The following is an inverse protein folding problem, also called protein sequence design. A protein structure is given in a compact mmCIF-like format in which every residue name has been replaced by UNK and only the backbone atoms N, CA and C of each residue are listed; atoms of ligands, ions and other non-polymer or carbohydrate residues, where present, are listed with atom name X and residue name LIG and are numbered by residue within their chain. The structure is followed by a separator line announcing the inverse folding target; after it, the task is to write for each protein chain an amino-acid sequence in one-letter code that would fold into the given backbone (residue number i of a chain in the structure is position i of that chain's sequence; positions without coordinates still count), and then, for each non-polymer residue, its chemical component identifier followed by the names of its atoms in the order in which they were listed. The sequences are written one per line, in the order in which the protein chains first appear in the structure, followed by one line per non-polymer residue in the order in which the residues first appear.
data_IF_020439155340
#
_entry.id   IF_020439155340
#
_cell.length_a   1.000
_cell.length_b   1.000
_cell.length_c   1.000
_cell.angle_alpha   90.00
_cell.angle_beta   90.00
_cell.angle_gamma   90.00
#
_symmetry.space_group_name_H-M   'P 1'
#
loop_
_entity.id
_entity.type
_entity.pdbx_description
1 polymer ?
#
# COMPACT_ATOMS: atom_id res chain seq x y z
N UNK A 1 -38.67 -46.94 40.65
CA UNK A 1 -37.15 -45.77 41.26
C UNK A 1 -36.40 -45.75 39.80
N UNK A 2 -36.50 -44.35 39.16
CA UNK A 2 -35.76 -43.69 39.13
C UNK A 2 -35.57 -43.58 37.36
N UNK A 3 -35.95 -42.90 36.88
CA UNK A 3 -35.82 -42.68 35.23
C UNK A 3 -34.13 -41.89 35.06
N UNK A 4 -33.24 -42.27 34.43
CA UNK A 4 -32.22 -41.60 34.09
C UNK A 4 -32.43 -40.89 32.88
N UNK A 5 -32.12 -39.80 32.66
CA UNK A 5 -32.59 -38.66 31.40
C UNK A 5 -30.97 -38.19 31.39
N UNK A 6 -30.50 -39.04 30.36
CA UNK A 6 -29.20 -38.16 30.02
C UNK A 6 -29.17 -37.32 28.95
N UNK A 7 -28.81 -36.05 29.40
CA UNK A 7 -28.61 -34.86 28.71
C UNK A 7 -27.67 -35.06 27.69
N UNK A 8 -27.84 -34.74 26.70
CA UNK A 8 -27.04 -34.54 25.75
C UNK A 8 -26.34 -33.23 25.61
N UNK A 9 -24.89 -32.99 25.97
CA UNK A 9 -24.51 -31.83 26.38
C UNK A 9 -23.85 -31.45 24.75
N UNK A 10 -24.54 -30.74 24.06
CA UNK A 10 -24.05 -30.22 22.82
C UNK A 10 -23.10 -29.02 23.11
N UNK A 11 -22.01 -29.59 22.95
CA UNK A 11 -20.35 -28.70 22.93
C UNK A 11 -20.75 -27.60 22.07
N UNK A 12 -21.26 -26.55 22.35
CA UNK A 12 -20.72 -25.48 20.61
C UNK A 12 -19.67 -25.03 20.68
N UNK A 13 -18.77 -25.40 20.34
CA UNK A 13 -17.24 -25.11 19.79
C UNK A 13 -17.98 -23.24 19.21
N UNK A 14 -18.06 -22.33 20.40
CA UNK A 14 -17.32 -21.39 19.69
C UNK A 14 -16.23 -20.90 19.06
N UNK A 15 -16.48 -20.94 17.88
CA UNK A 15 -15.50 -20.39 16.57
C UNK A 15 -15.41 -18.33 17.04
N UNK A 16 -14.52 -18.56 17.98
CA UNK A 16 -13.85 -16.87 17.73
C UNK A 16 -13.41 -16.34 16.25
N UNK A 17 -14.27 -16.22 15.90
CA UNK A 17 -13.89 -15.05 14.50
C UNK A 17 -13.49 -14.14 15.27
N UNK A 18 -12.00 -14.03 15.31
CA UNK A 18 -11.33 -12.46 16.05
C UNK A 18 -11.11 -11.91 14.67
N UNK A 19 -12.26 -10.54 15.17
CA UNK A 19 -12.54 -9.78 13.97
C UNK A 19 -11.05 -8.90 13.40
N UNK A 20 -10.29 -9.01 12.24
CA UNK A 20 -8.90 -8.57 12.60
C UNK A 20 -9.05 -7.35 12.92
N UNK A 21 -8.52 -6.53 13.34
CA UNK A 21 -8.79 -5.29 14.11
C UNK A 21 -7.70 -4.62 12.84
N UNK A 22 -8.86 -3.77 12.07
CA UNK A 22 -8.45 -2.77 11.29
C UNK A 22 -7.60 -1.73 11.75
N UNK A 23 -6.51 -0.90 11.67
CA UNK A 23 -6.07 0.81 12.50
C UNK A 23 -7.00 1.10 11.46
N UNK A 24 -7.58 2.48 11.77
CA UNK A 24 -8.53 3.44 10.95
C UNK A 24 -7.17 4.80 10.14
N UNK A 25 -7.26 5.20 9.71
CA UNK A 25 -6.24 5.73 8.62
C UNK A 25 -6.20 6.75 10.19
N UNK A 26 -7.46 7.66 10.49
CA UNK A 26 -6.96 8.95 11.34
C UNK A 26 -6.07 8.71 12.36
N UNK A 27 -6.28 7.33 13.14
CA UNK A 27 -5.67 6.89 14.32
C UNK A 27 -4.57 6.27 13.78
N UNK A 28 -3.92 5.34 12.99
CA UNK A 28 -2.64 5.20 12.51
C UNK A 28 -1.58 6.71 12.06
N UNK A 29 -1.89 7.81 11.29
CA UNK A 29 -1.53 8.61 11.52
C UNK A 29 -1.14 9.95 12.20
N UNK A 30 -2.78 9.72 13.77
CA UNK A 30 -2.33 10.03 14.81
C UNK A 30 -0.47 9.81 15.26
N UNK A 31 -1.06 8.13 15.62
CA UNK A 31 0.08 7.57 16.37
C UNK A 31 1.57 7.45 15.72
N UNK A 32 1.41 7.95 14.49
CA UNK A 32 3.03 7.28 13.65
C UNK A 32 3.35 8.80 13.30
N UNK A 33 2.88 9.85 13.07
CA UNK A 33 3.12 11.17 13.10
C UNK A 33 4.39 11.81 13.50
N UNK A 34 4.38 11.36 14.88
CA UNK A 34 5.84 12.15 16.03
C UNK A 34 6.97 10.81 15.28
N UNK A 35 6.61 9.64 14.97
CA UNK A 35 7.95 8.76 14.67
C UNK A 35 8.30 8.85 13.07
N UNK A 36 6.91 9.08 12.13
CA UNK A 36 7.71 9.24 10.65
C UNK A 36 8.67 10.82 10.77
N UNK A 37 7.99 11.87 11.27
CA UNK A 37 8.61 12.85 11.29
C UNK A 37 10.25 12.91 11.36
N UNK A 38 10.84 12.26 12.63
CA UNK A 38 11.93 11.58 13.10
C UNK A 38 13.16 10.25 12.07
N UNK A 39 11.60 10.11 11.35
CA UNK A 39 12.03 8.72 10.27
C UNK A 39 13.08 9.30 9.07
N UNK A 40 14.08 8.30 9.18
CA UNK A 40 14.40 9.23 7.21
C UNK A 40 13.98 9.44 6.22
N UNK A 41 14.03 10.39 5.12
CA UNK A 41 13.76 10.62 4.36
C UNK A 41 13.98 9.80 2.73
N UNK A 42 13.20 9.05 2.22
CA UNK A 42 13.52 8.37 0.95
C UNK A 42 12.91 8.96 0.12
N UNK A 43 13.92 8.74 -1.32
CA UNK A 43 13.06 9.26 -2.62
C UNK A 43 13.02 8.13 -3.67
N UNK A 44 11.96 8.44 -4.62
CA UNK A 44 11.83 7.34 -5.17
C UNK A 44 12.58 7.66 -6.37
N UNK A 45 13.16 6.63 -6.95
CA UNK A 45 14.55 6.72 -7.90
C UNK A 45 14.33 6.10 -8.84
N UNK A 46 13.90 5.01 -9.71
CA UNK A 46 13.00 3.74 -10.33
C UNK A 46 12.48 4.43 -11.01
N UNK A 47 12.65 4.77 -12.62
CA UNK A 47 12.02 5.08 -13.63
C UNK A 47 10.78 4.73 -13.82
N UNK A 48 9.78 5.21 -14.15
CA UNK A 48 8.72 4.54 -14.95
C UNK A 48 8.73 4.66 -16.57
N UNK A 49 7.45 3.76 -16.94
CA UNK A 49 7.21 4.30 -17.85
C UNK A 49 5.70 4.36 -18.41
N UNK A 50 5.15 5.34 -19.05
CA UNK A 50 3.97 5.85 -19.12
C UNK A 50 3.06 6.42 -20.40
N UNK A 51 2.27 6.31 -20.58
CA UNK A 51 1.50 7.55 -22.06
C UNK A 51 0.34 7.69 -21.68
N UNK A 52 -0.40 8.70 -22.89
CA UNK A 52 -1.81 9.21 -22.16
C UNK A 52 -2.66 7.37 -22.39
N UNK A 53 -3.53 7.25 -21.72
CA UNK A 53 -4.38 6.36 -21.40
C UNK A 53 -5.93 6.50 -22.59
N UNK A 54 -6.44 5.33 -23.09
CA UNK A 54 -7.48 5.46 -24.28
C UNK A 54 -8.75 5.69 -23.54
N UNK A 55 -9.88 6.68 -23.55
CA UNK A 55 -11.00 6.52 -22.44
C UNK A 55 -11.41 5.28 -22.72
N UNK A 56 -11.46 5.08 -21.40
CA UNK A 56 -12.58 3.44 -21.42
C UNK A 56 -11.50 2.39 -21.28
N UNK A 57 -10.07 2.49 -21.54
CA UNK A 57 -9.23 1.19 -21.45
C UNK A 57 -9.50 1.06 -19.54
N UNK A 58 -9.50 -0.20 -19.71
CA UNK A 58 -9.55 -1.01 -18.55
C UNK A 58 -8.20 -1.69 -18.17
N UNK A 59 -7.30 -1.46 -17.03
CA UNK A 59 -6.27 -1.62 -16.49
C UNK A 59 -6.40 -2.45 -15.34
N UNK A 60 -5.95 -3.37 -15.22
CA UNK A 60 -5.91 -4.78 -14.25
C UNK A 60 -4.22 -4.72 -13.28
N UNK A 61 -4.37 -3.90 -12.35
CA UNK A 61 -3.37 -3.97 -11.65
C UNK A 61 -2.74 -5.48 -10.98
N UNK A 62 -1.52 -5.72 -10.77
CA UNK A 62 -0.74 -6.59 -10.68
C UNK A 62 0.47 -6.98 -9.94
N UNK A 63 0.73 -7.00 -8.90
CA UNK A 63 1.66 -7.27 -7.78
C UNK A 63 2.25 -8.86 -7.61
N UNK A 64 3.04 -8.92 -6.73
CA UNK A 64 4.00 -10.28 -6.77
C UNK A 64 3.21 -10.89 -5.71
N UNK A 65 2.11 -10.36 -5.33
CA UNK A 65 0.62 -11.64 -4.97
C UNK A 65 -0.19 -12.00 -5.10
N UNK A 66 -0.19 -10.91 -6.53
CA UNK A 66 -1.31 -11.75 -7.62
C UNK A 66 -1.96 -10.36 -8.12
N UNK A 67 -3.45 -10.61 -8.41
CA UNK A 67 -4.52 -9.63 -9.11
C UNK A 67 -4.70 -8.45 -7.60
N UNK A 68 -4.68 -7.38 -7.71
CA UNK A 68 -5.29 -6.23 -6.42
C UNK A 68 -6.36 -6.30 -7.29
N UNK A 69 -6.02 -5.12 -8.07
CA UNK A 69 -7.19 -4.13 -8.76
C UNK A 69 -7.22 -4.18 -10.29
N UNK A 70 -8.69 -3.34 -10.36
CA UNK A 70 -8.96 -2.63 -12.00
C UNK A 70 -9.45 -1.41 -11.97
N UNK A 71 -8.78 -0.67 -12.93
CA UNK A 71 -9.47 1.12 -13.10
C UNK A 71 -9.82 0.80 -14.57
N UNK A 72 -10.81 1.96 -14.99
CA UNK A 72 -11.01 2.03 -15.94
C UNK A 72 -10.87 3.77 -16.55
N UNK A 73 -10.37 4.10 -17.50
CA UNK A 73 -9.34 5.54 -17.46
C UNK A 73 -10.31 6.65 -18.05
N UNK A 74 -9.99 7.33 -17.45
CA UNK A 74 -11.11 8.80 -17.79
C UNK A 74 -9.92 9.48 -19.23
N UNK A 75 -11.06 10.76 -19.49
CA UNK A 75 -10.21 11.77 -21.03
C UNK A 75 -9.02 12.03 -19.86
N UNK A 76 -7.95 12.11 -20.61
CA UNK A 76 -6.68 13.03 -20.29
C UNK A 76 -6.03 11.84 -19.21
N UNK A 77 -6.31 10.97 -18.64
CA UNK A 77 -5.94 9.85 -17.51
C UNK A 77 -4.10 9.30 -18.53
N UNK A 78 -3.27 9.00 -17.43
CA UNK A 78 -1.92 8.15 -17.95
C UNK A 78 -1.65 6.69 -17.69
N UNK A 79 -1.79 5.99 -18.50
CA UNK A 79 -1.66 4.74 -18.13
C UNK A 79 0.07 4.49 -17.54
N UNK A 80 0.56 4.30 -16.24
CA UNK A 80 1.94 4.29 -15.81
C UNK A 80 2.14 2.46 -15.68
N UNK A 81 3.48 2.16 -16.13
CA UNK A 81 3.67 0.53 -15.85
C UNK A 81 5.21 0.93 -15.20
N UNK A 82 5.35 0.51 -13.78
CA UNK A 82 6.61 0.24 -13.35
C UNK A 82 7.48 -0.72 -13.67
N UNK A 83 8.92 -0.42 -13.90
CA UNK A 83 10.00 -1.02 -14.06
C UNK A 83 10.82 -1.55 -12.98
N UNK A 84 9.69 -2.47 -11.81
CA UNK A 84 10.07 -3.19 -10.96
C UNK A 84 10.12 -4.80 -11.28
N UNK A 85 10.09 -5.87 -10.96
CA UNK A 85 10.06 -6.62 -11.46
C UNK A 85 8.76 -6.97 -11.62
N UNK A 86 7.77 -6.97 -10.64
CA UNK A 86 6.04 -7.07 -10.61
C UNK A 86 5.63 -6.18 -12.25
N UNK A 87 6.33 -5.28 -12.27
CA UNK A 87 5.86 -4.05 -13.65
C UNK A 87 4.25 -4.11 -13.65
N UNK A 88 4.36 -3.27 -12.11
CA UNK A 88 2.53 -3.26 -11.74
C UNK A 88 2.40 -1.94 -13.22
N UNK A 89 0.74 -2.21 -13.22
CA UNK A 89 0.23 -1.19 -14.50
C UNK A 89 -1.10 -0.30 -13.77
N UNK A 90 -0.96 0.88 -13.17
CA UNK A 90 -2.30 1.12 -13.15
C UNK A 90 -2.49 2.70 -13.77
N UNK A 91 -3.53 3.34 -13.87
CA UNK A 91 -3.80 4.78 -14.12
C UNK A 91 -3.68 5.48 -12.87
N UNK A 92 -3.01 7.15 -13.95
CA UNK A 92 -3.55 8.42 -12.64
C UNK A 92 -3.89 9.31 -13.95
N UNK A 93 -5.01 10.21 -12.79
CA UNK A 93 -5.29 11.21 -13.27
C UNK A 93 -4.06 12.36 -13.85
N UNK A 94 -4.29 13.14 -14.60
CA UNK A 94 -3.37 13.90 -15.36
C UNK A 94 -2.80 14.54 -14.42
N UNK A 95 -3.34 15.45 -13.36
CA UNK A 95 -3.20 15.97 -12.74
C UNK A 95 -2.11 15.34 -11.49
N UNK A 96 -2.71 14.07 -11.48
CA UNK A 96 -1.83 13.15 -10.48
C UNK A 96 -0.35 12.71 -10.94
N UNK A 97 -0.43 12.80 -12.53
CA UNK A 97 0.79 12.04 -13.09
C UNK A 97 1.92 13.26 -13.10
N UNK A 98 1.19 14.47 -13.95
CA UNK A 98 1.99 15.65 -13.25
C UNK A 98 2.96 16.09 -12.49
N UNK A 99 1.86 16.17 -11.20
CA UNK A 99 2.78 16.20 -9.89
C UNK A 99 3.80 15.33 -9.38
N UNK A 100 3.58 13.93 -10.26
CA UNK A 100 4.50 12.75 -9.66
C UNK A 100 5.29 12.48 -10.19
N UNK A 101 5.89 13.02 -11.26
CA UNK A 101 6.43 12.57 -12.63
C UNK A 101 6.73 13.89 -13.61
N UNK A 102 8.52 13.33 -13.70
CA UNK A 102 9.01 14.51 -14.93
C UNK A 102 9.31 13.94 -16.33
N UNK A 103 8.94 14.08 -17.39
CA UNK A 103 9.55 13.22 -18.34
C UNK A 103 10.80 13.31 -18.92
N UNK A 104 11.29 12.43 -19.18
CA UNK A 104 12.63 12.16 -19.62
C UNK A 104 12.92 12.35 -20.87
N UNK A 105 12.21 11.29 -21.40
CA UNK A 105 12.52 10.72 -23.33
C UNK A 105 11.75 9.85 -23.22
N UNK A 106 11.39 9.32 -25.07
CA UNK A 106 10.71 8.52 -25.69
C UNK A 106 11.24 7.48 -25.24
N UNK A 107 10.50 6.45 -25.10
CA UNK A 107 11.02 4.84 -25.05
C UNK A 107 10.55 4.01 -26.36
N UNK A 108 9.59 4.19 -26.59
CA UNK A 108 9.55 3.76 -28.63
C UNK A 108 7.92 4.26 -28.94
N UNK A 109 7.68 3.88 -29.85
CA UNK A 109 6.06 4.08 -30.57
C UNK A 109 5.20 4.61 -29.28
N UNK A 110 4.86 3.56 -28.40
CA UNK A 110 3.78 4.06 -27.29
C UNK A 110 4.41 4.28 -26.11
N UNK A 111 5.29 3.95 -25.37
CA UNK A 111 5.50 4.69 -24.09
C UNK A 111 6.58 5.73 -24.18
N UNK A 112 7.17 6.75 -22.82
CA UNK A 112 7.84 7.37 -22.78
C UNK A 112 8.22 7.13 -21.61
N UNK A 113 9.82 7.27 -20.58
CA UNK A 113 10.46 7.27 -20.04
C UNK A 113 10.07 8.59 -19.01
N UNK A 114 9.63 8.48 -17.53
CA UNK A 114 9.62 9.55 -16.21
C UNK A 114 10.57 9.11 -15.20
N UNK A 115 11.27 10.34 -14.82
CA UNK A 115 11.18 10.38 -13.72
C UNK A 115 10.49 10.64 -12.32
N UNK A 116 10.60 9.84 -11.21
CA UNK A 116 9.40 9.84 -9.90
C UNK A 116 9.98 11.03 -9.45
N UNK A 117 9.15 12.33 -9.02
CA UNK A 117 9.61 13.66 -8.34
C UNK A 117 9.33 12.64 -6.84
N UNK A 118 8.78 11.41 -6.40
CA UNK A 118 8.01 11.56 -4.67
C UNK A 118 9.52 11.38 -3.27
N UNK A 119 9.30 11.83 -2.78
CA UNK A 119 9.87 11.60 -1.11
C UNK A 119 8.61 10.87 -0.47
N UNK A 120 9.44 10.24 0.68
CA UNK A 120 8.55 9.72 1.86
C UNK A 120 9.50 9.76 2.80
N UNK A 121 8.77 9.65 4.03
CA UNK A 121 9.16 9.45 5.25
C UNK A 121 9.09 7.55 5.16
N UNK A 122 10.11 7.25 5.71
CA UNK A 122 9.73 5.68 5.70
C UNK A 122 9.86 4.85 7.57
N UNK A 123 9.42 4.16 7.86
CA UNK A 123 10.07 3.23 9.07
C UNK A 123 9.38 2.00 8.88
N UNK A 124 10.25 0.85 9.49
CA UNK A 124 9.92 -0.36 9.15
C UNK A 124 9.42 -0.81 10.30
N UNK A 125 8.59 -1.99 10.27
CA UNK A 125 7.90 -2.95 11.00
C UNK A 125 8.19 -3.73 11.36
N UNK A 126 8.66 -3.63 12.58
CA UNK A 126 9.48 -4.06 13.53
C UNK A 126 8.44 -4.49 15.03
N UNK A 127 8.72 -5.53 15.72
CA UNK A 127 8.33 -5.76 17.18
C UNK A 127 7.93 -4.27 18.48
N UNK A 128 9.24 -3.19 17.52
CA UNK A 128 8.65 -1.92 18.52
C UNK A 128 7.43 -1.19 17.97
N UNK A 129 7.38 -1.23 16.82
CA UNK A 129 6.44 -0.40 16.18
C UNK A 129 5.12 -1.06 16.77
N UNK A 130 4.65 -2.49 16.30
CA UNK A 130 3.33 -3.35 16.63
C UNK A 130 3.27 -3.22 17.95
N UNK A 131 4.14 -2.81 18.96
CA UNK A 131 3.82 -2.80 20.56
C UNK A 131 3.19 -1.29 20.75
N UNK A 132 4.20 -0.10 19.76
CA UNK A 132 3.15 1.36 19.56
C UNK A 132 1.73 0.83 19.58
N UNK A 133 1.85 0.18 18.41
CA UNK A 133 0.67 0.72 17.65
C UNK A 133 -0.40 0.00 18.30
N UNK A 134 -0.39 -1.65 19.56
CA UNK A 134 -1.59 -2.06 20.54
C UNK A 134 -1.38 -3.15 19.78
N UNK A 135 -1.07 -4.01 18.25
CA UNK A 135 -1.87 -4.83 17.73
C UNK A 135 -0.59 -6.20 17.99
N UNK A 136 -2.11 -7.13 18.39
CA UNK A 136 -1.10 -8.58 19.00
C UNK A 136 -0.79 -9.43 17.31
N UNK A 137 0.56 -9.51 17.59
CA UNK A 137 0.99 -10.68 16.45
C UNK A 137 1.99 -9.35 15.63
N UNK A 138 2.58 -10.01 14.27
CA UNK A 138 3.55 -9.58 13.46
C UNK A 138 3.32 -8.71 11.85
N UNK A 139 1.94 -8.97 11.73
CA UNK A 139 0.67 -9.26 10.89
C UNK A 139 -0.79 -8.10 11.40
N UNK A 140 -0.61 -7.26 10.68
CA UNK A 140 -2.29 -6.75 11.52
C UNK A 140 -2.79 -5.56 9.82
N UNK A 141 -3.96 -5.38 10.13
CA UNK A 141 -4.74 -4.69 8.87
C UNK A 141 -4.65 -3.31 9.20
N UNK A 142 -4.64 -2.31 8.08
CA UNK A 142 -4.54 -0.43 7.87
C UNK A 142 -5.63 -0.44 7.11
N UNK A 143 -6.43 0.82 7.58
CA UNK A 143 -7.15 1.54 6.89
C UNK A 143 -6.15 2.09 5.63
N UNK A 144 -6.78 2.53 4.55
CA UNK A 144 -5.90 3.19 3.24
C UNK A 144 -6.59 4.55 3.45
N UNK A 145 -5.87 5.57 3.03
CA UNK A 145 -6.45 6.84 2.48
C UNK A 145 -7.68 6.90 1.85
N UNK A 146 -7.51 6.54 0.67
CA UNK A 146 -8.81 5.86 -0.22
C UNK A 146 -10.23 4.89 0.26
N UNK A 147 -10.08 4.21 1.59
CA UNK A 147 -10.84 3.72 2.25
C UNK A 147 -10.75 2.10 2.19
N UNK A 148 -9.73 1.45 1.40
CA UNK A 148 -9.84 0.21 1.19
C UNK A 148 -8.47 -0.32 2.70
N UNK A 149 -8.95 -1.79 2.85
CA UNK A 149 -8.04 -2.57 4.08
C UNK A 149 -6.95 -2.92 2.84
N UNK A 150 -5.61 -2.77 4.22
CA UNK A 150 -4.36 -3.36 3.66
C UNK A 150 -3.87 -3.69 4.59
N UNK A 151 -2.99 -5.36 3.98
CA UNK A 151 -2.51 -5.91 5.46
C UNK A 151 -0.83 -5.61 5.50
N UNK A 152 -0.46 -5.46 6.53
CA UNK A 152 0.84 -4.83 6.97
C UNK A 152 1.86 -6.21 7.60
N UNK A 153 2.67 -6.82 7.09
CA UNK A 153 3.29 -7.36 7.17
C UNK A 153 4.63 -7.36 7.99
N UNK A 154 5.21 -7.94 8.87
CA UNK A 154 6.65 -7.67 9.42
C UNK A 154 7.71 -7.76 8.33
N UNK A 155 8.60 -6.72 8.94
CA UNK A 155 10.03 -5.97 7.65
C UNK A 155 9.26 -5.11 6.36
N UNK A 156 7.74 -5.06 6.36
CA UNK A 156 7.12 -3.60 5.46
C UNK A 156 7.37 -2.25 5.99
N UNK A 157 7.16 -1.34 4.89
CA UNK A 157 7.55 -0.40 5.19
C UNK A 157 6.27 0.15 5.51
N UNK A 158 6.03 1.10 6.68
CA UNK A 158 4.77 2.02 6.93
C UNK A 158 5.58 3.95 6.66
N UNK A 159 4.80 4.21 5.44
CA UNK A 159 5.16 5.39 4.96
C UNK A 159 4.46 6.82 5.03
N UNK A 160 4.96 7.69 4.80
CA UNK A 160 4.33 8.67 4.64
C UNK A 160 4.71 10.00 3.32
N UNK A 161 3.99 10.83 2.79
CA UNK A 161 4.13 11.82 2.00
C UNK A 161 4.99 12.82 3.30
N UNK A 162 5.35 13.77 2.46
CA UNK A 162 6.53 14.51 3.31
C UNK A 162 5.55 15.88 4.13
N UNK A 163 3.99 15.88 3.60
CA UNK A 163 3.14 16.51 4.28
C UNK A 163 2.37 15.75 4.88
N UNK A 164 3.08 14.54 5.64
CA UNK A 164 1.84 13.78 6.80
C UNK A 164 0.45 14.13 6.34
N UNK A 165 -0.05 13.86 5.11
CA UNK A 165 -1.25 13.83 4.93
C UNK A 165 -2.39 12.50 4.80
N UNK A 166 -0.64 11.28 5.16
CA UNK A 166 -1.72 9.60 5.21
C UNK A 166 -0.28 9.07 5.51
N UNK A 167 -0.69 7.92 5.83
CA UNK A 167 0.38 6.95 6.40
C UNK A 167 -0.30 5.28 5.04
N UNK A 168 0.57 4.44 4.78
CA UNK A 168 -0.04 3.39 3.69
C UNK A 168 1.30 2.66 3.95
N UNK A 169 1.10 1.47 3.41
CA UNK A 169 2.08 -0.09 3.62
C UNK A 169 2.57 -0.13 2.02
N UNK A 170 4.00 0.13 2.31
CA UNK A 170 4.67 -0.78 0.59
C UNK A 170 5.86 -1.81 1.24
N UNK A 171 5.73 -2.94 0.72
CA UNK A 171 6.27 -4.48 0.89
C UNK A 171 7.95 -3.91 0.89
N UNK A 172 8.30 -4.98 1.68
CA UNK A 172 9.68 -4.74 2.26
C UNK A 172 10.10 -4.77 0.69
N UNK A 173 10.36 -5.59 -0.24
CA UNK A 173 10.99 -5.85 -1.68
C UNK A 173 11.04 -4.63 -2.68
N UNK A 174 9.57 -4.51 -2.48
CA UNK A 174 9.11 -3.29 -3.65
C UNK A 174 9.83 -2.11 -3.30
N UNK A 175 9.46 -1.83 -1.91
CA UNK A 175 10.07 -0.43 -1.10
C UNK A 175 12.07 -0.18 -1.41
N UNK A 176 12.40 -1.28 -1.29
CA UNK A 176 14.07 -1.04 -1.60
C UNK A 176 14.04 -1.19 -3.18
N UNK A 177 13.60 -1.82 -3.91
CA UNK A 177 13.64 -1.62 -5.33
C UNK A 177 13.56 -0.42 -5.84
N UNK A 178 12.62 0.81 -5.47
CA UNK A 178 11.88 2.09 -5.97
C UNK A 178 12.27 3.36 -5.10
N UNK A 179 12.63 2.82 -4.07
CA UNK A 179 13.11 3.84 -3.16
C UNK A 179 15.00 3.88 -2.39
N UNK A 180 15.53 5.01 -2.38
CA UNK A 180 16.55 4.97 -1.80
C UNK A 180 16.78 6.40 -0.89
N UNK A 181 17.38 5.65 0.15
CA UNK A 181 17.82 6.96 1.46
C UNK A 181 18.02 8.01 0.42
N UNK A 182 17.62 9.14 0.97
CA UNK A 182 17.68 10.87 0.78
C UNK A 182 19.34 11.16 0.80
N UNK A 183 20.11 11.75 -0.04
CA UNK A 183 21.49 12.39 0.03
C UNK A 183 21.09 13.44 1.60
#
# INVERSE_FOLDING_TARGET
MKKIIIMLFSLLSLISISASVIIPQKLLLEDMKPVLQKAKTYEKFKVIYARKAVPGEIIKTYTADGYETQNTAGEGDFVVKNTTDAKEMYILTKEKFEKRYKYLKKLDSKWNIYQPLGKVKAVKVDSALTKRLGVDGIDFSIETSWGEEMTVKKGDLLVSPLDYSEVYRIANKEFYETYKAGK
#
